data_IF_701696125434
#
_entry.id   IF_701696125434
#
_cell.length_a   1.000
_cell.length_b   1.000
_cell.length_c   1.000
_cell.angle_alpha   90.00
_cell.angle_beta   90.00
_cell.angle_gamma   90.00
#
_symmetry.space_group_name_H-M   'P 1'
#
loop_
_entity.id
_entity.type
_entity.pdbx_description
1 polymer ?
#
# COMPACT_ATOMS: atom_id res chain seq x y z
N UNK A 1 24.27 6.13 69.46
CA UNK A 1 25.33 6.75 70.15
C UNK A 1 26.13 7.52 68.81
N UNK A 2 25.82 8.83 68.99
CA UNK A 2 27.10 9.36 69.03
C UNK A 2 27.86 9.53 67.56
N UNK A 3 27.63 10.51 66.74
CA UNK A 3 28.49 12.04 66.05
C UNK A 3 29.13 12.18 65.41
N UNK A 4 29.39 12.64 64.76
CA UNK A 4 29.80 13.78 64.69
C UNK A 4 30.46 14.08 62.95
N UNK A 5 29.69 15.23 62.57
CA UNK A 5 30.18 16.38 61.79
C UNK A 5 31.67 16.34 61.40
N UNK A 6 31.94 16.73 60.30
CA UNK A 6 33.05 17.28 59.98
C UNK A 6 32.12 18.56 58.01
N UNK A 7 32.04 19.22 58.36
CA UNK A 7 32.08 20.38 57.53
C UNK A 7 33.68 20.31 56.83
N UNK A 8 33.89 20.75 55.14
CA UNK A 8 34.30 21.03 54.94
C UNK A 8 34.04 22.07 53.25
N UNK A 9 33.44 23.21 53.02
CA UNK A 9 33.04 23.73 52.05
C UNK A 9 34.51 24.12 51.91
N UNK A 10 34.55 23.55 50.47
CA UNK A 10 35.84 24.42 49.89
C UNK A 10 35.11 24.97 48.58
N UNK A 11 34.77 26.17 48.03
CA UNK A 11 34.47 26.71 46.55
C UNK A 11 35.25 26.02 45.38
N UNK A 12 34.71 25.83 44.33
CA UNK A 12 35.71 26.07 43.18
C UNK A 12 34.46 26.03 42.05
N UNK A 13 34.86 27.43 41.72
CA UNK A 13 34.20 28.58 40.78
C UNK A 13 33.92 27.73 38.80
N UNK A 14 32.91 26.91 38.99
CA UNK A 14 32.46 26.00 37.38
C UNK A 14 32.40 27.54 36.62
N UNK A 15 33.44 27.24 35.82
CA UNK A 15 33.57 27.96 34.54
C UNK A 15 32.73 27.08 34.00
N UNK A 16 31.42 28.43 32.98
CA UNK A 16 30.08 28.27 32.39
C UNK A 16 31.23 28.43 31.16
N UNK A 17 31.99 27.14 30.42
CA UNK A 17 32.04 27.73 29.05
C UNK A 17 30.64 26.89 28.43
N UNK A 18 30.33 28.13 27.76
CA UNK A 18 29.25 28.17 26.51
C UNK A 18 29.80 27.68 25.49
N UNK A 19 29.52 26.40 25.50
CA UNK A 19 29.58 25.82 24.09
C UNK A 19 27.93 25.99 23.14
N UNK A 20 28.12 26.91 23.02
CA UNK A 20 26.84 27.47 22.28
C UNK A 20 27.18 26.01 20.96
N UNK A 21 26.36 25.39 20.38
CA UNK A 21 26.17 24.04 19.48
C UNK A 21 25.40 25.23 18.68
N UNK A 22 26.22 25.40 17.07
CA UNK A 22 25.15 25.82 16.29
C UNK A 22 24.44 24.85 16.31
N UNK A 23 23.31 24.99 16.42
CA UNK A 23 21.74 24.74 16.07
C UNK A 23 22.22 24.70 14.32
N UNK A 24 22.17 23.44 14.20
CA UNK A 24 22.11 23.05 12.69
C UNK A 24 20.63 22.91 12.84
N UNK A 25 20.59 24.27 11.73
CA UNK A 25 18.96 23.95 11.27
C UNK A 25 19.16 23.02 10.10
N UNK A 26 19.20 21.84 10.40
CA UNK A 26 18.99 20.67 9.37
C UNK A 26 17.94 21.05 8.67
N UNK A 27 17.42 22.02 7.50
CA UNK A 27 16.54 22.15 6.99
C UNK A 27 16.43 20.77 6.02
N UNK A 28 16.21 19.87 6.65
CA UNK A 28 16.32 18.14 6.54
C UNK A 28 14.39 18.24 5.82
N UNK A 29 14.00 18.98 5.74
CA UNK A 29 12.94 18.94 4.48
C UNK A 29 13.34 18.78 2.87
N UNK A 30 14.58 17.70 3.27
CA UNK A 30 14.60 17.03 1.92
C UNK A 30 13.61 16.25 2.33
N UNK A 31 12.06 16.82 1.34
CA UNK A 31 11.07 15.64 1.44
C UNK A 31 11.62 15.79 0.04
N UNK A 32 12.80 14.84 0.33
CA UNK A 32 13.50 14.28 -0.96
C UNK A 32 12.28 13.89 -1.97
N UNK A 33 12.93 14.49 -2.75
CA UNK A 33 13.01 13.56 -4.07
C UNK A 33 11.62 12.68 -3.54
N UNK A 34 10.76 13.30 -3.63
CA UNK A 34 9.78 12.45 -4.18
C UNK A 34 9.84 11.55 -5.18
N UNK A 35 10.15 10.58 -5.63
CA UNK A 35 10.49 9.77 -6.44
C UNK A 35 10.08 10.49 -7.95
N UNK A 36 10.68 10.88 -8.74
CA UNK A 36 10.50 11.43 -10.15
C UNK A 36 8.87 10.39 -10.58
N UNK A 37 8.42 11.18 -10.39
CA UNK A 37 6.85 10.83 -10.71
C UNK A 37 7.18 10.14 -12.09
N UNK A 38 6.91 8.63 -11.86
CA UNK A 38 7.08 8.01 -13.24
C UNK A 38 6.46 8.58 -14.05
N UNK A 39 7.56 8.69 -14.88
CA UNK A 39 7.52 9.20 -16.78
C UNK A 39 6.76 8.26 -17.77
N UNK A 40 5.45 7.79 -17.18
CA UNK A 40 5.09 6.99 -17.80
C UNK A 40 3.28 6.90 -16.96
N UNK A 41 2.74 6.23 -18.07
CA UNK A 41 1.26 5.75 -17.39
C UNK A 41 1.50 4.61 -16.35
N UNK A 42 0.90 5.28 -15.22
CA UNK A 42 0.25 3.85 -14.40
C UNK A 42 -0.42 3.35 -14.95
N UNK A 43 -0.54 1.57 -14.89
CA UNK A 43 -1.49 0.84 -15.07
C UNK A 43 -2.93 1.12 -14.36
N UNK A 44 -3.77 0.90 -14.93
CA UNK A 44 -5.16 1.30 -14.41
C UNK A 44 -4.91 0.05 -12.94
N UNK A 45 -5.90 0.50 -11.72
CA UNK A 45 -5.50 -0.89 -10.68
C UNK A 45 -7.18 -0.59 -9.73
N UNK A 46 -7.26 -1.83 -9.34
CA UNK A 46 -8.39 -1.31 -8.55
C UNK A 46 -8.31 -2.32 -7.18
N UNK A 47 -8.74 -1.79 -6.33
CA UNK A 47 -8.54 -2.93 -4.71
C UNK A 47 -9.92 -3.10 -4.75
N UNK A 48 -10.43 -4.37 -4.29
CA UNK A 48 -11.59 -4.82 -3.72
C UNK A 48 -11.30 -5.80 -1.95
N UNK A 49 -12.36 -4.99 -1.44
CA UNK A 49 -11.41 -5.46 0.50
C UNK A 49 -12.94 -6.00 0.46
N UNK A 50 -12.71 -6.60 1.70
CA UNK A 50 -14.10 -7.19 2.27
C UNK A 50 -12.81 -7.52 4.15
N UNK A 51 -13.81 -7.84 5.47
CA UNK A 51 -13.12 -7.56 6.37
C UNK A 51 -11.65 -9.35 6.56
N UNK A 52 -11.95 -10.00 5.78
CA UNK A 52 -11.06 -11.14 5.63
C UNK A 52 -9.63 -10.89 4.70
N UNK A 53 -10.13 -10.58 3.36
CA UNK A 53 -9.28 -10.63 2.27
C UNK A 53 -8.78 -8.91 1.68
N UNK A 54 -7.79 -8.48 1.30
CA UNK A 54 -7.97 -7.36 0.36
C UNK A 54 -7.40 -8.55 -1.25
N UNK A 55 -8.25 -7.96 -2.04
CA UNK A 55 -7.51 -7.93 -3.65
C UNK A 55 -7.37 -6.74 -4.54
N UNK A 56 -6.62 -7.11 -4.99
CA UNK A 56 -5.52 -6.01 -5.75
C UNK A 56 -5.65 -6.26 -7.08
N UNK A 57 -6.17 -5.44 -8.18
CA UNK A 57 -5.77 -5.48 -9.49
C UNK A 57 -5.21 -4.99 -9.89
N UNK A 58 -4.26 -5.46 -11.39
CA UNK A 58 -4.00 -4.63 -12.05
C UNK A 58 -3.98 -4.88 -13.67
N UNK A 59 -4.73 -3.80 -14.30
CA UNK A 59 -5.14 -4.04 -15.57
C UNK A 59 -3.80 -3.64 -16.64
N UNK A 60 -3.91 -4.50 -17.73
CA UNK A 60 -2.53 -4.23 -18.86
C UNK A 60 -3.42 -4.67 -20.11
N UNK A 61 -3.74 -3.84 -20.52
CA UNK A 61 -5.04 -4.30 -21.96
C UNK A 61 -5.87 -5.45 -21.81
N UNK A 62 -5.73 -6.27 -21.64
CA UNK A 62 -6.86 -7.33 -21.61
C UNK A 62 -6.40 -8.34 -20.54
N UNK A 63 -5.33 -8.09 -19.59
CA UNK A 63 -4.41 -8.93 -18.74
C UNK A 63 -4.86 -8.17 -17.63
N UNK A 64 -5.51 -8.91 -16.43
CA UNK A 64 -5.65 -8.16 -15.03
C UNK A 64 -4.73 -9.35 -14.26
N UNK A 65 -4.00 -8.92 -13.60
CA UNK A 65 -3.01 -9.40 -12.40
C UNK A 65 -3.83 -9.49 -11.37
N UNK A 66 -3.64 -10.26 -10.29
CA UNK A 66 -4.39 -9.91 -9.10
C UNK A 66 -3.44 -10.83 -7.61
N UNK A 67 -3.29 -10.08 -6.32
CA UNK A 67 -2.56 -9.99 -6.05
C UNK A 67 -3.89 -10.40 -4.71
N UNK A 68 -3.58 -11.30 -4.18
CA UNK A 68 -4.90 -11.21 -2.48
C UNK A 68 -3.96 -11.70 -1.62
N UNK A 69 -4.00 -10.90 -0.61
CA UNK A 69 -3.69 -10.91 0.83
C UNK A 69 -4.64 -11.05 1.99
N UNK A 70 -4.35 -11.50 2.76
CA UNK A 70 -5.36 -11.23 3.81
C UNK A 70 -5.25 -9.96 4.29
N UNK A 71 -6.73 -9.52 4.97
CA UNK A 71 -6.76 -8.17 5.63
C UNK A 71 -5.69 -7.60 6.56
N UNK A 72 -5.38 -9.04 7.89
CA UNK A 72 -4.96 -8.12 8.84
C UNK A 72 -3.74 -8.22 8.85
N UNK A 73 -2.69 -8.90 7.92
CA UNK A 73 -1.77 -8.95 8.20
C UNK A 73 -0.64 -8.54 6.62
N UNK A 74 -1.67 -8.78 5.64
CA UNK A 74 -1.09 -8.35 4.23
C UNK A 74 -0.09 -9.71 4.03
N UNK A 75 -0.84 -10.56 4.62
CA UNK A 75 0.11 -11.71 4.56
C UNK A 75 -0.63 -12.68 2.84
N UNK A 76 0.18 -13.18 1.63
CA UNK A 76 -0.23 -13.51 0.41
C UNK A 76 -1.34 -15.02 0.65
N UNK A 77 -1.94 -14.64 0.00
CA UNK A 77 -2.93 -15.84 0.36
C UNK A 77 -3.01 -16.85 -0.86
N UNK A 78 -2.30 -17.79 -0.94
CA UNK A 78 -1.95 -18.64 -1.89
C UNK A 78 -3.07 -19.85 -2.53
N UNK A 79 -3.24 -20.52 -3.28
CA UNK A 79 -3.88 -21.94 -3.87
C UNK A 79 -5.54 -21.61 -3.75
N UNK A 80 -5.66 -19.71 -3.47
CA UNK A 80 -7.36 -19.41 -2.94
C UNK A 80 -7.95 -19.70 -4.94
N UNK A 81 -9.55 -19.76 -4.83
CA UNK A 81 -9.92 -19.77 -5.95
C UNK A 81 -10.65 -18.62 -6.15
N UNK A 82 -10.47 -17.92 -7.15
CA UNK A 82 -11.44 -16.18 -7.37
C UNK A 82 -12.14 -16.43 -8.48
N UNK A 83 -12.95 -15.92 -8.30
CA UNK A 83 -14.23 -15.46 -9.49
C UNK A 83 -14.09 -14.19 -9.34
N UNK A 84 -13.86 -13.57 -10.44
CA UNK A 84 -13.80 -12.16 -10.49
C UNK A 84 -15.09 -11.74 -11.51
N UNK A 85 -15.41 -10.52 -11.10
CA UNK A 85 -16.82 -10.26 -12.28
C UNK A 85 -16.25 -8.44 -11.93
N UNK A 86 -16.34 -8.38 -13.68
CA UNK A 86 -15.79 -7.37 -13.96
C UNK A 86 -17.50 -6.77 -14.88
N UNK A 87 -17.97 -5.60 -14.27
CA UNK A 87 -19.16 -4.75 -14.95
C UNK A 87 -20.32 -6.26 -14.98
N UNK A 88 -20.35 -6.62 -14.29
CA UNK A 88 -21.66 -7.74 -14.85
C UNK A 88 -20.67 -9.19 -15.49
N UNK A 89 -19.70 -9.03 -16.25
CA UNK A 89 -18.93 -10.17 -16.83
C UNK A 89 -18.23 -11.34 -15.82
N UNK A 90 -18.53 -12.46 -15.67
CA UNK A 90 -17.66 -13.30 -15.03
C UNK A 90 -16.37 -14.18 -15.51
N UNK A 91 -14.92 -13.89 -14.73
CA UNK A 91 -14.51 -14.77 -14.57
C UNK A 91 -13.66 -15.77 -13.95
N UNK A 92 -12.83 -16.75 -14.25
CA UNK A 92 -12.63 -17.58 -13.44
C UNK A 92 -10.48 -17.51 -13.21
N UNK A 93 -10.20 -16.72 -12.20
CA UNK A 93 -8.52 -16.23 -12.24
C UNK A 93 -7.84 -17.40 -12.20
N UNK A 94 -6.65 -17.64 -12.70
CA UNK A 94 -5.57 -18.76 -12.89
C UNK A 94 -4.69 -18.22 -12.15
N UNK A 95 -3.59 -19.17 -11.30
CA UNK A 95 -2.30 -19.25 -10.91
C UNK A 95 -1.71 -18.86 -11.59
N UNK A 96 -0.81 -17.52 -11.43
CA UNK A 96 0.56 -17.13 -11.71
C UNK A 96 1.01 -17.05 -11.26
N UNK A 97 2.39 -17.64 -11.45
CA UNK A 97 3.46 -18.03 -10.54
C UNK A 97 3.03 -18.64 -8.92
N UNK A 98 3.80 -18.01 -7.98
CA UNK A 98 3.87 -18.36 -6.38
C UNK A 98 2.07 -17.60 -5.80
N UNK A 99 2.77 -16.30 -6.35
CA UNK A 99 1.77 -15.22 -5.26
C UNK A 99 0.93 -14.31 -6.26
N UNK A 100 0.27 -14.87 -7.62
CA UNK A 100 -0.64 -14.12 -8.08
C UNK A 100 -1.48 -14.93 -8.80
N UNK A 101 -2.45 -14.14 -9.46
CA UNK A 101 -3.62 -14.97 -10.07
C UNK A 101 -3.75 -14.19 -11.30
N UNK A 102 -4.21 -14.71 -12.25
CA UNK A 102 -3.83 -13.92 -13.30
C UNK A 102 -5.65 -14.33 -13.82
N UNK A 103 -6.37 -13.11 -14.58
CA UNK A 103 -7.68 -13.19 -15.10
C UNK A 103 -7.77 -12.45 -16.96
N UNK A 104 -7.95 -13.01 -18.13
CA UNK A 104 -7.32 -12.82 -19.44
C UNK A 104 -8.99 -12.06 -19.74
N UNK A 105 -8.98 -11.28 -20.08
CA UNK A 105 -10.64 -10.38 -20.71
C UNK A 105 -10.73 -10.59 -22.28
N UNK A 106 -11.68 -11.45 -22.45
CA UNK A 106 -12.43 -10.72 -24.23
C UNK A 106 -11.91 -10.46 -24.84
N UNK A 107 -12.43 -8.95 -24.33
CA UNK A 107 -12.41 -7.64 -24.65
C UNK A 107 -11.45 -6.59 -23.46
N UNK A 108 -10.85 -5.26 -24.00
CA UNK A 108 -10.08 -4.38 -23.64
C UNK A 108 -11.54 -3.86 -23.22
N UNK A 109 -11.20 -3.38 -21.55
CA UNK A 109 -12.65 -2.86 -21.09
C UNK A 109 -12.84 -1.26 -21.42
N UNK A 110 -13.69 -0.51 -21.78
CA UNK A 110 -14.44 0.66 -22.23
C UNK A 110 -14.15 1.65 -21.19
N UNK A 111 -13.85 2.43 -21.43
CA UNK A 111 -13.41 4.09 -20.25
C UNK A 111 -14.80 3.91 -19.55
N UNK A 112 -14.51 4.56 -18.12
CA UNK A 112 -15.52 4.58 -17.01
C UNK A 112 -15.56 4.52 -15.97
N UNK A 113 -16.06 4.26 -14.57
CA UNK A 113 -16.25 3.83 -13.67
C UNK A 113 -16.97 1.82 -13.51
N UNK A 114 -16.04 1.23 -13.52
CA UNK A 114 -16.60 -0.26 -13.66
C UNK A 114 -16.76 -1.01 -12.04
N UNK A 115 -18.19 -1.52 -11.79
CA UNK A 115 -18.17 -2.43 -10.61
C UNK A 115 -17.29 -3.25 -10.33
N UNK A 116 -16.57 -3.86 -9.87
CA UNK A 116 -15.56 -4.91 -8.90
C UNK A 116 -16.27 -5.68 -8.13
N UNK A 117 -16.67 -7.16 -8.42
CA UNK A 117 -16.75 -7.85 -7.55
C UNK A 117 -15.45 -9.33 -7.40
N UNK A 118 -15.54 -9.82 -6.32
CA UNK A 118 -14.67 -10.45 -6.12
C UNK A 118 -15.23 -12.16 -5.56
N UNK A 119 -15.32 -13.04 -5.66
CA UNK A 119 -15.65 -14.14 -4.85
C UNK A 119 -14.26 -15.04 -4.63
N UNK A 120 -13.87 -14.87 -3.67
CA UNK A 120 -12.46 -15.77 -2.90
C UNK A 120 -12.64 -17.20 -2.19
N UNK A 121 -12.44 -18.37 -2.70
CA UNK A 121 -12.51 -19.32 -1.42
C UNK A 121 -11.07 -19.68 -1.52
N UNK A 122 -10.99 -19.81 -0.03
CA UNK A 122 -9.47 -20.24 0.77
C UNK A 122 -9.66 -20.85 1.36
N UNK A 123 -9.52 -22.65 1.00
CA UNK A 123 -9.94 -23.44 1.56
C UNK A 123 -11.17 -23.64 2.28
N UNK A 124 -11.41 -23.59 3.47
CA UNK A 124 -13.26 -23.54 4.58
C UNK A 124 -13.12 -22.62 4.13
N UNK A 125 -12.81 -21.20 3.86
CA UNK A 125 -13.47 -19.64 4.01
C UNK A 125 -13.87 -19.64 2.39
N UNK A 126 -15.04 -19.09 2.87
CA UNK A 126 -15.66 -17.77 1.87
C UNK A 126 -16.32 -16.95 1.44
N UNK A 127 -15.55 -15.89 1.17
CA UNK A 127 -15.77 -14.11 1.50
C UNK A 127 -15.97 -13.45 -0.29
N UNK A 128 -16.61 -11.91 -0.37
CA UNK A 128 -16.90 -11.60 -1.16
C UNK A 128 -16.56 -10.21 -1.52
N UNK A 129 -15.99 -9.90 -2.36
CA UNK A 129 -15.11 -8.49 -2.25
C UNK A 129 -15.65 -7.55 -3.12
N UNK A 130 -15.81 -6.19 -2.88
CA UNK A 130 -16.36 -5.33 -3.78
C UNK A 130 -14.94 -3.98 -3.96
N UNK A 131 -15.68 -3.75 -5.21
CA UNK A 131 -14.61 -2.56 -5.62
C UNK A 131 -14.82 -2.17 -6.78
N UNK A 132 -14.30 -1.20 -6.98
CA UNK A 132 -14.50 -0.04 -8.39
C UNK A 132 -12.66 -0.20 -9.42
N UNK A 133 -13.13 -0.10 -10.71
CA UNK A 133 -12.09 0.45 -11.56
C UNK A 133 -12.02 1.47 -12.20
N UNK A 134 -12.12 2.59 -12.04
CA UNK A 134 -11.75 3.77 -12.86
C UNK A 134 -11.03 3.70 -14.07
N UNK A 135 -11.54 4.04 -15.23
CA UNK A 135 -10.88 4.14 -16.51
C UNK A 135 -11.17 5.09 -17.02
N UNK A 136 -10.96 5.73 -16.20
CA UNK A 136 -11.40 7.86 -17.02
C UNK A 136 -10.48 7.66 -17.89
N UNK A 137 -9.97 7.93 -18.70
CA UNK A 137 -9.20 8.48 -19.85
C UNK A 137 -8.70 10.35 -19.61
N UNK A 138 -7.34 10.40 -18.78
CA UNK A 138 -6.89 11.26 -18.17
C UNK A 138 -7.64 12.64 -18.99
N UNK A 139 -7.94 13.59 -18.45
CA UNK A 139 -8.51 14.31 -19.77
C UNK A 139 -7.18 15.36 -20.48
N UNK A 140 -6.86 14.94 -21.75
CA UNK A 140 -6.26 15.42 -22.86
C UNK A 140 -6.18 17.62 -22.33
N UNK A 141 -5.54 17.83 -21.97
CA UNK A 141 -5.18 19.43 -21.64
C UNK A 141 -4.59 19.63 -23.06
N UNK A 142 -5.54 19.56 -24.36
CA UNK A 142 -4.59 20.22 -25.87
C UNK A 142 -4.71 21.32 -25.19
N UNK A 143 -3.67 21.95 -25.33
CA UNK A 143 -3.13 22.87 -25.42
C UNK A 143 -2.83 23.58 -26.91
#
# INVERSE_FOLDING_TARGET
>A
MKSSLSLTALGLAAVLIGYSLPAIAGDGHDHGDAAPAATGTSLPRFAAVSETFELVGVLDGKQVTLYLDRFADNAPVRGAQIELEIAGVKFKAEAHGDDAYEVVLKEAPKPGVLPITATVTAGTEVDQLAGELDLHEAAHTDE
#
